data_IF_360182023020
#
_entry.id   IF_360182023020
#
_cell.length_a   1.000
_cell.length_b   1.000
_cell.length_c   1.000
_cell.angle_alpha   90.00
_cell.angle_beta   90.00
_cell.angle_gamma   90.00
#
_symmetry.space_group_name_H-M   'P 1'
#
loop_
_entity.id
_entity.type
_entity.pdbx_description
1 polymer ?
#
# COMPACT_ATOMS: atom_id res chain seq x y z
N UNK A 1 -12.42 -29.18 40.02
CA UNK A 1 -13.24 -29.02 38.73
C UNK A 1 -13.54 -27.54 38.30
N UNK A 2 -11.97 -27.19 37.66
CA UNK A 2 -12.48 -25.68 36.98
C UNK A 2 -12.69 -26.08 35.53
N UNK A 3 -14.16 -25.29 35.32
CA UNK A 3 -14.69 -25.56 33.57
C UNK A 3 -13.54 -24.56 33.01
N UNK A 4 -13.05 -25.29 31.54
CA UNK A 4 -11.74 -25.07 30.92
C UNK A 4 -12.35 -23.26 30.06
N UNK A 5 -11.39 -22.91 30.51
CA UNK A 5 -11.01 -21.83 30.14
C UNK A 5 -9.68 -22.35 28.38
N UNK A 6 -10.33 -22.14 27.69
CA UNK A 6 -9.54 -22.60 26.44
C UNK A 6 -8.31 -21.54 26.23
N UNK A 7 -6.98 -22.24 26.39
CA UNK A 7 -6.00 -21.71 25.97
C UNK A 7 -6.16 -20.78 24.90
N UNK A 8 -6.31 -19.41 25.11
CA UNK A 8 -6.76 -18.78 24.17
C UNK A 8 -5.72 -18.57 23.58
N UNK A 9 -6.59 -18.50 22.12
CA UNK A 9 -6.12 -18.30 20.61
C UNK A 9 -4.94 -17.37 20.74
N UNK A 10 -3.85 -17.56 20.55
CA UNK A 10 -2.46 -16.68 20.41
C UNK A 10 -2.33 -15.50 20.09
N UNK A 11 -2.94 -14.49 20.19
CA UNK A 11 -3.02 -12.90 19.17
C UNK A 11 -1.65 -13.03 18.73
N UNK A 12 -1.56 -13.23 17.31
CA UNK A 12 -0.64 -12.87 16.64
C UNK A 12 0.10 -11.41 16.49
N UNK A 13 -0.09 -10.84 16.84
CA UNK A 13 -0.18 -9.32 16.52
C UNK A 13 -0.10 -8.94 15.21
N UNK A 14 -0.64 -7.56 14.61
CA UNK A 14 -0.56 -7.57 13.58
C UNK A 14 0.59 -6.74 13.43
N UNK A 15 1.16 -7.30 11.95
CA UNK A 15 2.79 -6.57 11.87
C UNK A 15 2.70 -5.98 10.97
N UNK A 16 1.50 -4.97 11.11
CA UNK A 16 1.72 -3.34 10.04
C UNK A 16 2.86 -2.63 10.56
N UNK A 17 3.84 -2.17 10.18
CA UNK A 17 4.74 -1.69 10.11
C UNK A 17 4.57 -0.32 10.11
N UNK A 18 4.89 0.69 10.69
CA UNK A 18 4.45 2.33 10.69
C UNK A 18 5.21 2.97 9.80
N UNK A 19 6.84 2.63 9.20
CA UNK A 19 7.83 2.64 8.25
C UNK A 19 8.16 1.63 7.67
N UNK A 20 7.96 1.32 6.27
CA UNK A 20 8.68 0.55 5.49
C UNK A 20 9.70 0.76 5.11
N UNK A 21 10.90 2.10 5.20
CA UNK A 21 11.69 2.29 4.94
C UNK A 21 13.09 2.39 5.78
N UNK A 22 12.91 2.62 6.84
CA UNK A 22 13.26 3.11 7.95
C UNK A 22 13.76 1.98 8.86
N UNK A 23 13.34 0.50 8.99
CA UNK A 23 13.93 -0.91 9.32
C UNK A 23 14.74 -1.41 8.22
N UNK A 24 14.49 -1.28 6.95
CA UNK A 24 15.19 -2.04 5.90
C UNK A 24 16.40 -1.79 5.46
N UNK A 25 17.72 -2.21 6.28
CA UNK A 25 19.03 -2.06 6.17
C UNK A 25 19.34 -2.57 4.93
N UNK A 26 18.74 -3.12 4.12
CA UNK A 26 18.72 -3.62 2.94
C UNK A 26 18.95 -3.17 1.78
N UNK A 27 17.88 -2.29 1.69
CA UNK A 27 17.31 -0.97 0.65
C UNK A 27 18.17 -0.02 0.98
N UNK A 28 18.18 0.50 2.48
CA UNK A 28 19.10 1.50 2.55
C UNK A 28 20.68 1.47 1.87
N UNK A 29 21.31 0.15 2.12
CA UNK A 29 22.28 -0.45 1.58
C UNK A 29 22.58 0.00 0.38
N UNK A 30 21.54 -0.83 -0.85
CA UNK A 30 21.62 -0.73 -1.72
C UNK A 30 21.22 0.61 -2.28
N UNK A 31 20.49 1.63 -2.06
CA UNK A 31 20.50 3.47 -2.55
C UNK A 31 22.01 3.55 -2.09
N UNK A 32 23.13 3.42 -1.10
CA UNK A 32 23.89 3.98 -0.88
C UNK A 32 25.00 3.27 -1.82
N UNK A 33 25.03 2.57 -2.24
CA UNK A 33 25.73 1.38 -3.31
C UNK A 33 25.33 2.15 -5.05
N UNK A 34 23.62 2.22 -5.22
CA UNK A 34 23.70 2.88 -6.69
C UNK A 34 23.54 4.67 -6.46
N UNK A 35 23.39 5.09 -5.77
CA UNK A 35 23.59 6.55 -5.55
C UNK A 35 24.19 7.43 -5.08
N UNK A 36 25.37 8.44 -5.28
CA UNK A 36 26.02 8.86 -4.91
C UNK A 36 26.08 10.72 -4.55
N UNK A 37 26.84 11.28 -3.65
CA UNK A 37 26.43 12.52 -3.79
C UNK A 37 24.87 13.37 -3.33
N UNK A 38 25.04 14.68 -3.90
CA UNK A 38 23.50 15.05 -3.87
C UNK A 38 22.45 14.22 -3.78
N UNK A 39 22.21 13.14 -5.57
CA UNK A 39 21.10 12.54 -5.93
C UNK A 39 20.93 11.69 -4.66
N UNK A 40 21.85 10.79 -3.94
CA UNK A 40 21.35 9.62 -2.69
C UNK A 40 20.49 10.07 -1.69
N UNK A 41 21.10 11.83 -1.01
CA UNK A 41 20.25 12.44 0.11
C UNK A 41 18.96 12.67 -0.85
N UNK A 42 18.48 13.30 -1.66
CA UNK A 42 17.31 13.15 -2.27
C UNK A 42 16.72 11.90 -2.32
N UNK A 43 17.45 10.82 -2.66
CA UNK A 43 16.19 9.43 -2.89
C UNK A 43 16.05 9.06 -1.76
N UNK A 44 17.31 8.94 -0.51
CA UNK A 44 17.08 8.95 0.49
C UNK A 44 15.85 9.25 1.63
N UNK A 45 15.47 10.49 1.31
CA UNK A 45 14.32 11.24 1.96
C UNK A 45 13.08 11.10 0.82
N UNK A 46 12.80 11.39 0.02
CA UNK A 46 12.20 10.53 -0.84
C UNK A 46 11.47 9.44 -0.09
N UNK A 47 12.66 8.31 -0.45
CA UNK A 47 12.11 6.88 0.49
C UNK A 47 11.60 7.03 1.69
N UNK A 48 11.94 7.72 2.33
CA UNK A 48 11.79 7.78 4.07
C UNK A 48 10.73 8.40 3.92
N UNK A 49 10.27 9.42 3.71
CA UNK A 49 8.64 10.00 3.31
C UNK A 49 7.74 9.03 2.56
N UNK A 50 7.82 8.05 1.64
CA UNK A 50 7.13 7.17 1.25
C UNK A 50 7.61 5.78 2.64
N UNK A 51 8.31 5.57 2.87
CA UNK A 51 7.96 4.28 3.81
C UNK A 51 7.00 4.93 4.95
N UNK A 52 6.75 6.14 5.42
CA UNK A 52 5.77 6.33 6.58
C UNK A 52 4.47 6.72 5.41
N UNK A 53 4.38 7.09 3.79
CA UNK A 53 3.00 6.92 3.52
C UNK A 53 2.66 5.84 2.99
N UNK A 54 3.56 4.78 2.83
CA UNK A 54 2.26 3.42 2.10
C UNK A 54 1.51 2.88 3.46
N UNK A 55 1.90 2.64 4.84
CA UNK A 55 1.01 2.00 5.89
C UNK A 55 -0.30 2.79 6.06
N UNK A 56 0.14 4.32 5.86
CA UNK A 56 -0.90 4.71 6.29
C UNK A 56 -1.78 5.18 5.42
N UNK A 57 -1.55 5.41 4.03
CA UNK A 57 -2.29 6.06 3.10
C UNK A 57 -2.27 5.05 1.88
N UNK A 58 -1.22 4.31 1.65
CA UNK A 58 -1.54 3.56 0.31
C UNK A 58 -2.21 2.84 0.57
N UNK A 59 -2.15 1.81 1.87
CA UNK A 59 -2.52 0.42 1.89
C UNK A 59 -3.99 0.26 1.74
N UNK A 60 -4.21 1.41 2.63
CA UNK A 60 -5.65 1.93 2.75
C UNK A 60 -6.66 2.03 0.98
N UNK A 61 -5.60 2.80 -0.26
CA UNK A 61 -6.42 2.91 -0.94
C UNK A 61 -6.22 1.50 -1.86
N UNK A 62 -5.07 0.63 -1.33
CA UNK A 62 -4.61 -0.59 -2.14
C UNK A 62 -6.18 -1.73 -1.87
N UNK A 63 -6.63 -1.55 -0.32
CA UNK A 63 -7.42 -2.19 -0.10
C UNK A 63 -8.96 -1.86 -0.58
N UNK A 64 -8.73 -0.64 -0.81
CA UNK A 64 -9.92 0.15 -1.30
C UNK A 64 -10.02 -0.27 -3.27
N UNK A 65 -9.20 -0.16 -3.66
CA UNK A 65 -9.25 -0.56 -5.24
C UNK A 65 -9.71 -1.91 -5.38
N UNK A 66 -8.78 -2.92 -4.61
CA UNK A 66 -9.29 -4.47 -4.49
C UNK A 66 -10.37 -4.52 -4.21
N UNK A 67 -11.16 -3.69 -3.43
CA UNK A 67 -12.73 -4.11 -3.02
C UNK A 67 -13.28 -3.49 -4.85
N UNK A 68 -13.55 -2.77 -5.13
CA UNK A 68 -13.55 -2.08 -6.01
C UNK A 68 -13.32 -2.00 -7.23
N UNK A 69 -13.09 -3.27 -8.08
CA UNK A 69 -12.28 -3.64 -9.22
C UNK A 69 -12.45 -2.94 -10.40
N UNK A 70 -11.95 -2.71 -11.55
CA UNK A 70 -12.56 -1.87 -13.00
C UNK A 70 -13.38 -2.10 -13.61
N UNK A 71 -14.26 -1.54 -13.95
CA UNK A 71 -15.38 -2.30 -14.95
C UNK A 71 -15.37 -1.43 -16.60
N UNK A 72 -15.22 -2.43 -17.27
CA UNK A 72 -15.17 -2.14 -18.66
C UNK A 72 -16.84 -2.25 -19.35
N UNK A 73 -16.84 -0.98 -19.81
CA UNK A 73 -18.08 -0.02 -21.08
C UNK A 73 -17.40 -0.21 -22.21
N UNK A 74 -17.83 -1.23 -22.76
CA UNK A 74 -17.61 -1.94 -24.40
C UNK A 74 -18.17 -0.61 -25.08
N UNK A 75 -19.56 -0.45 -24.54
CA UNK A 75 -20.49 0.34 -25.45
C UNK A 75 -21.44 0.97 -24.42
N UNK A 76 -21.76 2.39 -24.96
CA UNK A 76 -22.62 3.29 -24.38
C UNK A 76 -24.30 3.10 -24.35
N UNK A 77 -25.36 3.90 -23.78
CA UNK A 77 -26.17 3.65 -23.84
C UNK A 77 -27.23 3.45 -24.83
N UNK A 78 -26.80 4.41 -26.10
CA UNK A 78 -27.12 4.13 -27.55
C UNK A 78 -26.71 2.86 -28.42
N UNK A 79 -25.78 2.58 -27.61
CA UNK A 79 -24.80 0.63 -28.59
C UNK A 79 -23.68 1.89 -29.60
N UNK A 80 -23.30 2.52 -29.15
CA UNK A 80 -22.03 3.23 -29.49
C UNK A 80 -20.90 2.79 -28.79
N UNK A 81 -19.92 2.20 -29.82
CA UNK A 81 -18.62 1.67 -29.23
C UNK A 81 -18.00 2.67 -28.74
N UNK A 82 -17.30 2.70 -27.17
CA UNK A 82 -16.83 3.38 -26.49
C UNK A 82 -15.51 2.75 -26.01
N UNK A 83 -15.20 1.57 -25.66
CA UNK A 83 -14.26 0.98 -24.44
C UNK A 83 -13.70 1.63 -23.41
N UNK A 84 -14.52 2.04 -22.47
CA UNK A 84 -14.10 3.18 -21.12
C UNK A 84 -14.09 2.05 -19.76
N UNK A 85 -13.07 2.13 -19.29
CA UNK A 85 -12.89 1.36 -18.17
C UNK A 85 -12.92 2.67 -17.09
N UNK A 86 -13.85 2.20 -16.20
CA UNK A 86 -14.29 2.77 -14.92
C UNK A 86 -13.88 2.33 -13.76
N UNK A 87 -13.01 3.17 -13.12
CA UNK A 87 -12.17 2.64 -11.72
C UNK A 87 -12.93 3.90 -10.99
N UNK A 88 -13.39 2.98 -9.78
CA UNK A 88 -14.27 3.64 -8.37
C UNK A 88 -12.73 3.85 -7.18
N UNK A 89 -11.98 4.79 -7.42
CA UNK A 89 -11.34 5.19 -6.30
C UNK A 89 -12.52 6.26 -5.40
N UNK A 90 -12.36 5.87 -4.31
CA UNK A 90 -13.29 6.83 -3.60
C UNK A 90 -12.55 8.24 -3.38
N UNK A 91 -12.94 8.91 -4.48
CA UNK A 91 -12.77 10.70 -4.25
C UNK A 91 -12.56 11.09 -2.82
N UNK A 92 -11.63 11.17 -2.12
CA UNK A 92 -11.55 11.85 -0.90
C UNK A 92 -11.86 13.41 -0.94
N UNK A 93 -13.05 13.59 -1.05
CA UNK A 93 -13.51 14.64 -0.35
C UNK A 93 -12.82 15.61 0.90
#
# INVERSE_FOLDING_TARGET
MIPGTDPGVAHIPDTKADDWYAPDRHAQFLLGRSLHGAEAAVASAALAELGRLVPTVIELLVVAADRHPPRLHQYNRRGERIDEVESILPTTR
#
